data_IF_272365858787
#
_entry.id   IF_272365858787
#
_cell.length_a   1.000
_cell.length_b   1.000
_cell.length_c   1.000
_cell.angle_alpha   90.00
_cell.angle_beta   90.00
_cell.angle_gamma   90.00
#
_symmetry.space_group_name_H-M   'P 1'
#
loop_
_entity.id
_entity.type
_entity.pdbx_description
1 polymer ?
#
# COMPACT_ATOMS: atom_id res chain seq x y z
N UNK A 1 47.12 11.26 -15.98
CA UNK A 1 46.28 11.44 -14.88
C UNK A 1 44.57 10.90 -15.46
N UNK A 2 44.18 9.65 -15.04
CA UNK A 2 43.29 9.39 -15.98
C UNK A 2 41.86 9.50 -14.70
N UNK A 3 40.98 10.49 -14.98
CA UNK A 3 40.06 10.28 -14.23
C UNK A 3 39.09 8.87 -14.40
N UNK A 4 38.73 8.58 -13.12
CA UNK A 4 37.76 7.61 -13.39
C UNK A 4 36.19 8.25 -13.56
N UNK A 5 35.98 7.71 -14.66
CA UNK A 5 34.62 8.10 -14.87
C UNK A 5 33.82 7.42 -13.50
N UNK A 6 32.88 8.61 -12.77
CA UNK A 6 31.81 7.47 -11.96
C UNK A 6 30.82 7.18 -12.23
N UNK A 7 30.49 5.57 -12.27
CA UNK A 7 29.30 4.98 -12.60
C UNK A 7 28.05 5.10 -12.01
N UNK A 8 27.04 5.63 -13.14
CA UNK A 8 25.58 5.84 -12.01
C UNK A 8 25.06 4.76 -11.64
N UNK A 9 24.55 4.47 -10.51
CA UNK A 9 23.86 3.21 -10.04
C UNK A 9 22.20 3.09 -11.00
N UNK A 10 22.21 1.86 -11.73
CA UNK A 10 21.01 1.76 -12.66
C UNK A 10 19.56 1.95 -11.84
N UNK A 11 19.71 1.39 -10.40
CA UNK A 11 18.50 1.33 -9.97
C UNK A 11 17.73 2.68 -9.21
N UNK A 12 18.90 3.35 -8.85
CA UNK A 12 18.63 4.77 -7.84
C UNK A 12 19.42 5.80 -8.10
N UNK A 13 20.06 5.81 -9.21
CA UNK A 13 20.90 7.29 -10.07
C UNK A 13 22.32 7.59 -9.19
N UNK A 14 22.43 7.26 -8.37
CA UNK A 14 23.29 7.89 -7.45
C UNK A 14 24.66 7.41 -7.78
N UNK A 15 25.57 8.61 -7.80
CA UNK A 15 27.20 8.04 -7.91
C UNK A 15 27.41 7.37 -7.02
N UNK A 16 28.08 6.10 -7.83
CA UNK A 16 28.83 4.91 -7.43
C UNK A 16 30.68 5.64 -7.31
N UNK A 17 30.86 5.47 -6.44
CA UNK A 17 32.72 5.01 -6.29
C UNK A 17 33.17 4.43 -7.26
N UNK A 18 34.26 4.81 -7.37
CA UNK A 18 34.38 3.96 -8.96
C UNK A 18 35.45 2.12 -8.26
N UNK A 19 34.74 1.71 -8.45
CA UNK A 19 34.88 0.12 -8.63
C UNK A 19 34.21 -0.80 -7.52
N UNK A 20 32.91 0.11 -7.03
CA UNK A 20 31.91 -0.69 -5.76
C UNK A 20 31.30 -1.36 -6.58
N UNK A 21 31.07 -2.52 -5.57
CA UNK A 21 30.42 -3.61 -6.29
C UNK A 21 29.47 -3.81 -5.67
N UNK A 22 29.45 -2.88 -4.69
CA UNK A 22 27.80 -2.46 -4.26
C UNK A 22 27.49 -0.93 -3.98
N UNK A 23 25.81 -0.77 -4.03
CA UNK A 23 25.24 0.42 -4.13
C UNK A 23 25.22 1.00 -2.47
N UNK A 24 25.66 1.65 -1.68
CA UNK A 24 25.80 2.06 -0.30
C UNK A 24 24.36 2.44 0.12
N UNK A 25 23.38 2.93 -0.81
CA UNK A 25 22.35 3.62 -0.64
C UNK A 25 21.21 2.63 -0.53
N UNK A 26 21.51 1.53 -1.81
CA UNK A 26 20.04 0.75 -1.80
C UNK A 26 21.03 -1.16 -1.22
N UNK A 27 22.34 -1.26 -0.99
CA UNK A 27 22.87 -2.63 -0.42
C UNK A 27 22.43 -3.25 -1.75
N UNK A 28 22.42 -3.18 -3.55
CA UNK A 28 22.52 -4.24 -4.03
C UNK A 28 23.74 -4.00 -5.01
N UNK A 29 24.12 -5.34 -5.43
CA UNK A 29 25.14 -5.51 -6.37
C UNK A 29 25.72 -4.81 -7.30
N UNK A 30 26.34 -4.49 -7.88
CA UNK A 30 26.31 -3.43 -9.37
C UNK A 30 27.54 -4.27 -9.96
N UNK A 31 26.66 -4.72 -11.50
CA UNK A 31 27.48 -5.19 -12.47
C UNK A 31 28.77 -3.90 -12.89
N UNK A 32 29.91 -4.18 -12.41
CA UNK A 32 30.81 -3.21 -12.74
C UNK A 32 31.94 -3.63 -13.26
N UNK A 33 32.41 -3.46 -14.61
CA UNK A 33 33.60 -4.11 -14.90
C UNK A 33 34.93 -3.90 -13.89
N UNK A 34 34.87 -2.86 -13.36
CA UNK A 34 35.87 -2.87 -12.40
C UNK A 34 36.01 -3.30 -10.69
N UNK A 35 34.75 -4.17 -11.06
CA UNK A 35 34.05 -4.16 -9.56
C UNK A 35 35.29 -5.23 -9.05
N UNK A 36 36.22 -5.21 -8.04
CA UNK A 36 37.43 -6.11 -7.52
C UNK A 36 36.19 -6.85 -6.77
N UNK A 37 36.74 -8.52 -6.88
CA UNK A 37 35.99 -10.15 -6.54
C UNK A 37 35.36 -9.64 -5.18
N UNK A 38 34.23 -9.97 -5.01
CA UNK A 38 33.24 -9.72 -3.71
C UNK A 38 34.26 -10.59 -2.08
N UNK A 39 34.42 -10.21 -1.44
CA UNK A 39 34.98 -10.22 0.20
C UNK A 39 34.02 -11.76 0.42
N UNK A 40 34.56 -12.45 0.43
CA UNK A 40 33.83 -14.15 0.53
C UNK A 40 33.43 -14.32 1.57
N UNK A 41 33.66 -13.30 2.59
CA UNK A 41 32.88 -12.99 3.75
C UNK A 41 32.88 -11.54 4.29
N UNK A 42 31.22 -11.48 5.08
CA UNK A 42 31.41 -10.09 5.37
C UNK A 42 31.45 -10.81 7.09
N UNK A 43 32.11 -10.19 8.27
CA UNK A 43 31.39 -10.82 9.04
C UNK A 43 30.58 -10.44 9.86
N UNK A 44 29.76 -11.28 10.00
CA UNK A 44 28.29 -11.60 10.56
C UNK A 44 28.85 -10.96 11.88
N UNK A 45 28.34 -9.57 12.16
CA UNK A 45 27.97 -9.23 13.46
C UNK A 45 26.94 -10.34 14.23
N UNK A 46 27.10 -10.64 15.50
CA UNK A 46 26.14 -11.85 16.20
C UNK A 46 25.01 -11.94 15.92
N UNK A 47 24.16 -13.39 15.32
CA UNK A 47 23.52 -13.48 14.60
C UNK A 47 22.02 -12.49 15.48
N UNK A 48 22.14 -12.13 16.68
CA UNK A 48 21.47 -11.88 17.32
C UNK A 48 20.92 -10.07 17.21
N UNK A 49 22.19 -9.27 17.20
CA UNK A 49 22.62 -8.15 16.51
C UNK A 49 21.85 -7.89 14.79
N UNK A 50 22.92 -8.53 14.39
CA UNK A 50 21.90 -8.52 13.24
C UNK A 50 20.54 -8.96 12.18
N UNK A 51 20.26 -9.72 12.98
CA UNK A 51 18.85 -9.57 13.18
C UNK A 51 18.05 -8.69 13.71
N UNK A 52 18.39 -8.25 15.01
CA UNK A 52 17.94 -7.20 15.07
C UNK A 52 17.77 -5.51 14.23
N UNK A 53 18.92 -5.73 13.77
CA UNK A 53 19.67 -4.33 13.01
C UNK A 53 18.62 -4.33 11.49
N UNK A 54 18.76 -5.84 11.34
CA UNK A 54 18.07 -6.28 9.69
C UNK A 54 16.34 -5.93 10.06
N UNK A 55 16.03 -6.15 11.23
CA UNK A 55 14.53 -5.91 11.51
C UNK A 55 14.18 -4.28 11.58
N UNK A 56 15.23 -3.68 12.28
CA UNK A 56 15.10 -2.26 12.35
C UNK A 56 14.98 -1.87 10.80
N UNK A 57 15.77 -2.30 9.71
CA UNK A 57 16.25 -1.81 8.57
C UNK A 57 14.55 -2.17 7.54
N UNK A 58 14.04 -2.99 7.61
CA UNK A 58 12.94 -3.79 7.55
C UNK A 58 11.31 -2.71 7.59
N UNK A 59 11.61 -2.82 9.33
CA UNK A 59 10.69 -2.15 9.65
C UNK A 59 10.76 -0.32 8.82
N UNK A 60 11.49 0.33 8.89
CA UNK A 60 12.12 1.41 8.16
C UNK A 60 11.19 1.30 6.02
N UNK A 61 11.42 0.08 5.79
CA UNK A 61 11.23 0.18 4.40
C UNK A 61 10.35 -0.32 3.96
N UNK A 62 9.04 -1.06 5.24
CA UNK A 62 7.75 -1.28 5.12
C UNK A 62 7.20 0.00 5.69
N UNK A 63 7.58 0.55 6.53
CA UNK A 63 7.25 2.11 6.85
C UNK A 63 7.03 2.82 5.55
N UNK A 64 7.72 2.77 4.43
CA UNK A 64 7.73 4.04 3.95
C UNK A 64 6.74 3.13 2.48
N UNK A 65 6.86 1.61 2.49
CA UNK A 65 5.83 1.16 1.77
C UNK A 65 4.62 1.37 2.02
N UNK A 66 3.96 1.71 3.93
CA UNK A 66 2.81 1.95 4.22
C UNK A 66 2.67 3.28 3.85
N UNK A 67 2.99 4.52 4.28
CA UNK A 67 3.16 5.98 3.59
C UNK A 67 2.57 5.75 2.15
N UNK A 68 3.65 4.86 1.41
CA UNK A 68 3.16 5.26 -0.38
C UNK A 68 1.95 4.61 -0.17
N UNK A 69 1.21 3.46 0.24
CA UNK A 69 -0.26 2.79 -0.02
C UNK A 69 -0.96 4.01 0.78
N UNK A 70 -0.87 4.56 1.84
CA UNK A 70 -2.04 5.80 2.43
C UNK A 70 -2.26 6.81 1.60
N UNK A 71 -1.15 7.25 1.00
CA UNK A 71 -1.16 8.23 0.00
C UNK A 71 -1.60 7.86 -0.93
N UNK A 72 -1.59 6.60 -1.65
CA UNK A 72 -2.61 6.19 -2.88
C UNK A 72 -4.04 6.04 -2.41
N UNK A 73 -4.38 6.16 -0.86
CA UNK A 73 -5.51 5.84 -0.29
C UNK A 73 -6.24 7.23 -0.41
N UNK A 74 -5.71 7.79 -0.45
CA UNK A 74 -6.34 9.48 -0.14
C UNK A 74 -7.43 9.78 -1.20
N UNK A 75 -7.52 9.80 -1.93
CA UNK A 75 -8.43 9.78 -3.47
C UNK A 75 -9.59 9.38 -3.08
N UNK A 76 -9.41 7.61 -2.88
CA UNK A 76 -10.57 7.11 -2.47
C UNK A 76 -11.42 7.56 -1.26
N UNK A 77 -10.54 7.66 -0.28
CA UNK A 77 -11.14 8.01 1.08
C UNK A 77 -11.65 9.51 0.96
N UNK A 78 -11.37 10.60 0.00
CA UNK A 78 -12.00 11.32 -0.05
C UNK A 78 -13.22 11.77 -0.87
N UNK A 79 -13.47 10.75 -2.14
CA UNK A 79 -14.61 10.19 -2.79
C UNK A 79 -15.72 9.75 -1.43
N UNK A 80 -15.03 8.71 -0.56
CA UNK A 80 -16.05 8.43 -0.12
C UNK A 80 -16.40 9.26 1.22
N UNK A 81 -15.70 10.20 1.81
CA UNK A 81 -16.59 11.45 2.82
C UNK A 81 -16.78 12.10 1.68
N UNK A 82 -16.75 12.67 0.93
CA UNK A 82 -17.83 13.63 0.01
C UNK A 82 -18.86 13.11 -0.37
N UNK A 83 -19.02 11.71 -0.24
CA UNK A 83 -20.33 11.11 -0.42
C UNK A 83 -21.06 10.44 0.25
N UNK A 84 -20.57 10.50 2.01
CA UNK A 84 -20.63 10.54 3.49
C UNK A 84 -21.58 11.64 3.37
N UNK A 85 -20.67 12.98 3.04
CA UNK A 85 -21.37 14.56 3.73
C UNK A 85 -22.27 14.75 3.00
N UNK A 86 -22.47 14.35 1.90
CA UNK A 86 -23.87 14.90 0.63
C UNK A 86 -24.83 13.71 0.70
N UNK A 87 -24.38 12.29 1.03
CA UNK A 87 -25.83 11.63 1.49
C UNK A 87 -26.73 11.76 3.09
N UNK A 88 -25.47 12.24 4.09
CA UNK A 88 -26.35 12.75 5.35
C UNK A 88 -27.03 13.87 5.14
N UNK A 89 -26.72 14.93 4.23
CA UNK A 89 -27.73 16.37 3.92
C UNK A 89 -28.65 16.23 2.98
N UNK A 90 -28.89 14.80 2.67
CA UNK A 90 -30.02 14.86 1.74
C UNK A 90 -31.16 13.73 2.57
N UNK A 91 -30.83 14.05 3.60
CA UNK A 91 -31.53 13.13 4.59
C UNK A 91 -32.93 13.22 4.79
N UNK A 92 -33.78 12.91 4.17
CA UNK A 92 -35.53 13.31 4.53
C UNK A 92 -35.95 12.18 5.66
N UNK A 93 -36.63 13.03 6.72
CA UNK A 93 -37.40 12.04 7.57
C UNK A 93 -38.95 12.60 6.93
N UNK A 94 -39.51 11.42 6.60
CA UNK A 94 -41.25 11.17 6.37
C UNK A 94 -41.54 10.91 7.65
N UNK A 95 -42.59 11.34 8.25
CA UNK A 95 -43.61 11.31 9.78
C UNK A 95 -44.53 11.15 9.33
N UNK A 96 -45.16 10.15 9.24
CA UNK A 96 -46.39 9.18 8.88
C UNK A 96 -47.39 8.25 10.26
N UNK A 97 -48.50 9.13 10.40
CA UNK A 97 -48.98 8.34 11.43
C UNK A 97 -48.44 7.61 12.70
N UNK A 98 -47.53 8.45 13.19
CA UNK A 98 -46.42 8.36 14.23
C UNK A 98 -45.50 7.13 14.24
N UNK A 99 -44.82 7.21 12.96
CA UNK A 99 -43.70 6.22 12.77
C UNK A 99 -42.73 6.99 11.47
N UNK A 100 -41.61 7.58 12.29
CA UNK A 100 -40.43 7.98 11.64
C UNK A 100 -39.82 7.16 10.52
N UNK A 101 -40.24 7.38 9.88
CA UNK A 101 -39.43 6.54 8.51
C UNK A 101 -38.41 7.54 7.79
N UNK A 102 -37.03 7.07 7.60
CA UNK A 102 -35.98 7.11 7.37
C UNK A 102 -35.84 7.11 5.63
N UNK A 103 -36.24 7.61 4.77
CA UNK A 103 -36.09 7.34 2.75
C UNK A 103 -34.53 7.46 2.84
N UNK A 104 -33.77 6.43 2.43
CA UNK A 104 -32.74 6.32 1.90
C UNK A 104 -32.22 6.05 0.76
N UNK A 105 -33.77 6.29 -0.04
CA UNK A 105 -33.31 5.84 -1.76
C UNK A 105 -32.83 7.41 -2.39
N UNK A 106 -32.76 8.45 -2.03
CA UNK A 106 -32.10 9.39 -2.50
C UNK A 106 -30.64 9.57 -2.16
N UNK A 107 -30.09 9.63 -0.98
CA UNK A 107 -28.74 9.41 0.07
C UNK A 107 -28.37 8.63 -0.57
N UNK A 108 -29.04 7.58 -1.22
CA UNK A 108 -27.97 5.86 -1.34
C UNK A 108 -27.38 6.34 -3.03
N UNK A 109 -27.83 6.95 -3.20
CA UNK A 109 -27.38 7.28 -4.94
C UNK A 109 -26.28 7.90 -5.14
N UNK A 110 -25.57 9.20 -4.53
CA UNK A 110 -24.24 9.55 -4.42
C UNK A 110 -23.28 8.40 -4.12
N UNK A 111 -23.57 7.66 -2.80
CA UNK A 111 -22.93 6.30 -2.07
C UNK A 111 -22.56 5.87 -2.71
N UNK A 112 -23.18 4.82 -4.01
CA UNK A 112 -23.57 4.40 -5.38
C UNK A 112 -22.05 4.57 -6.14
N UNK A 113 -22.72 5.98 -6.38
CA UNK A 113 -21.91 6.62 -7.23
C UNK A 113 -20.44 6.44 -7.14
N UNK A 114 -20.10 6.56 -5.62
CA UNK A 114 -18.84 7.15 -5.26
C UNK A 114 -17.80 5.83 -5.21
N UNK A 115 -19.12 4.98 -4.40
CA UNK A 115 -18.45 3.28 -4.32
C UNK A 115 -17.69 2.91 -5.83
N UNK A 116 -18.74 2.82 -7.25
CA UNK A 116 -18.09 1.99 -7.99
C UNK A 116 -16.65 2.93 -8.19
N UNK A 117 -16.76 4.74 -8.44
CA UNK A 117 -15.80 5.47 -8.52
C UNK A 117 -14.49 4.89 -8.27
N UNK A 118 -14.44 4.53 -6.38
CA UNK A 118 -13.57 4.52 -5.61
C UNK A 118 -12.87 3.09 -6.18
N UNK A 119 -13.37 2.01 -6.21
CA UNK A 119 -13.75 0.52 -6.69
C UNK A 119 -13.12 0.52 -8.17
N UNK A 120 -13.13 1.45 -9.32
CA UNK A 120 -12.54 1.44 -10.49
C UNK A 120 -11.24 2.21 -10.11
N UNK A 121 -11.14 3.02 -9.29
CA UNK A 121 -9.62 3.92 -9.20
C UNK A 121 -8.76 2.73 -8.39
N UNK A 122 -9.27 2.40 -7.53
CA UNK A 122 -8.17 0.96 -6.34
C UNK A 122 -8.11 0.04 -7.71
N UNK A 123 -8.98 -0.64 -8.68
CA UNK A 123 -8.44 -1.66 -9.59
C UNK A 123 -7.43 -1.21 -10.61
N UNK A 124 -7.60 0.84 -10.75
CA UNK A 124 -6.65 0.79 -11.82
C UNK A 124 -5.51 1.11 -11.58
N UNK A 125 -5.33 1.43 -9.85
CA UNK A 125 -4.15 1.50 -9.16
C UNK A 125 -3.25 0.31 -8.87
N UNK A 126 -3.82 -0.73 -9.14
CA UNK A 126 -3.26 -2.25 -8.61
C UNK A 126 -2.89 -2.50 -10.33
N UNK A 127 -3.52 -2.44 -11.15
CA UNK A 127 -3.33 -2.59 -12.74
C UNK A 127 -2.20 -1.80 -13.07
N UNK A 128 -2.12 -0.49 -12.64
CA UNK A 128 -0.98 0.23 -12.97
C UNK A 128 0.05 -0.28 -12.30
N UNK A 129 0.44 -0.46 -11.08
CA UNK A 129 1.40 -1.23 -9.94
C UNK A 129 2.02 -2.57 -10.71
N UNK A 130 0.49 -3.14 -11.30
CA UNK A 130 1.36 -4.49 -11.83
C UNK A 130 2.23 -4.29 -13.05
N UNK A 131 1.62 -3.49 -14.09
CA UNK A 131 2.40 -2.81 -15.47
C UNK A 131 3.38 -2.56 -15.28
N UNK A 132 3.73 -1.59 -14.48
CA UNK A 132 4.86 -0.64 -14.29
C UNK A 132 5.95 -0.68 -13.07
N UNK A 133 5.22 -1.20 -11.76
CA UNK A 133 5.70 -1.08 -10.68
C UNK A 133 6.03 0.26 -10.01
N UNK A 134 4.70 1.54 -10.96
CA UNK A 134 5.07 2.48 -10.82
C UNK A 134 3.57 2.85 -9.91
N UNK A 135 3.46 3.18 -9.00
CA UNK A 135 2.24 4.11 -8.42
C UNK A 135 2.55 5.18 -7.81
N UNK A 136 1.60 6.22 -7.88
CA UNK A 136 1.55 7.56 -7.09
C UNK A 136 2.61 7.81 -6.18
N UNK A 137 2.19 6.78 -5.22
CA UNK A 137 2.91 7.03 -3.62
C UNK A 137 3.75 6.30 -3.79
N UNK A 138 4.38 5.46 -4.27
CA UNK A 138 5.92 5.02 -4.54
C UNK A 138 6.83 5.59 -5.71
N UNK A 139 6.51 6.52 -6.32
CA UNK A 139 6.62 7.99 -6.94
C UNK A 139 7.31 8.87 -5.79
N UNK A 140 5.93 9.23 -5.20
CA UNK A 140 6.26 10.42 -4.09
C UNK A 140 7.55 10.06 -3.00
N UNK A 141 7.58 8.75 -2.70
CA UNK A 141 8.59 8.00 -1.54
C UNK A 141 9.85 7.19 -2.32
N UNK A 142 10.08 7.39 -3.61
CA UNK A 142 11.13 6.97 -3.94
C UNK A 142 11.07 5.26 -4.34
N UNK A 143 9.83 4.44 -3.83
CA UNK A 143 10.01 3.03 -3.88
C UNK A 143 9.77 2.38 -5.16
N UNK A 144 10.09 1.31 -5.59
CA UNK A 144 9.41 0.77 -6.75
C UNK A 144 9.29 -0.82 -6.11
N UNK A 145 8.34 -1.73 -6.79
CA UNK A 145 7.84 -2.82 -6.30
C UNK A 145 8.32 -3.85 -7.97
N UNK A 146 9.60 -4.48 -7.74
CA UNK A 146 10.57 -5.44 -8.50
C UNK A 146 10.15 -6.78 -7.92
N UNK A 147 10.61 -7.58 -8.56
CA UNK A 147 10.33 -9.08 -8.27
C UNK A 147 12.03 -9.23 -7.78
N UNK A 148 12.40 -10.25 -6.67
CA UNK A 148 13.20 -10.67 -6.20
C UNK A 148 14.57 -10.53 -7.28
N UNK A 149 14.30 -11.18 -8.65
CA UNK A 149 15.40 -11.18 -9.71
C UNK A 149 15.27 -10.01 -10.31
N UNK A 150 14.84 -8.69 -9.74
CA UNK A 150 14.59 -7.92 -10.62
C UNK A 150 14.26 -7.04 -11.86
N UNK A 151 13.31 -8.44 -12.29
CA UNK A 151 12.30 -8.05 -13.19
C UNK A 151 10.94 -7.40 -12.87
N UNK A 152 10.37 -7.03 -13.93
CA UNK A 152 9.04 -6.36 -13.33
C UNK A 152 8.44 -7.15 -12.89
N UNK A 153 7.41 -6.93 -11.62
CA UNK A 153 6.59 -7.09 -10.73
C UNK A 153 5.76 -8.04 -11.97
N UNK A 154 5.40 -9.20 -11.55
CA UNK A 154 4.07 -10.27 -12.54
C UNK A 154 2.96 -9.61 -12.26
N UNK A 155 2.03 -9.53 -13.24
CA UNK A 155 1.00 -9.04 -13.32
C UNK A 155 -0.41 -9.94 -12.20
N UNK A 156 -0.21 -11.32 -12.61
CA UNK A 156 -1.41 -12.07 -11.60
C UNK A 156 -0.95 -11.92 -9.92
N UNK A 157 0.37 -11.94 -9.54
CA UNK A 157 1.20 -12.00 -8.46
C UNK A 157 0.78 -10.88 -7.54
N UNK A 158 1.02 -9.98 -7.83
CA UNK A 158 0.85 -8.24 -7.50
C UNK A 158 -0.98 -8.42 -7.14
N UNK A 159 -1.59 -9.08 -8.13
CA UNK A 159 -3.32 -8.76 -8.50
C UNK A 159 -3.53 -9.65 -7.03
N UNK A 160 -3.01 -10.86 -6.97
CA UNK A 160 -3.57 -11.88 -5.77
C UNK A 160 -2.56 -11.49 -4.81
N UNK A 161 -2.23 -10.46 -4.63
CA UNK A 161 -1.36 -10.21 -3.10
C UNK A 161 -2.42 -8.99 -2.61
N UNK A 162 -2.88 -8.23 -3.90
CA UNK A 162 -3.50 -6.89 -3.25
C UNK A 162 -5.16 -7.54 -2.71
N UNK A 163 -5.48 -8.32 -4.05
CA UNK A 163 -6.83 -8.73 -3.52
C UNK A 163 -6.72 -9.47 -2.07
N UNK A 164 -5.83 -10.30 -1.93
CA UNK A 164 -5.97 -11.00 -0.35
C UNK A 164 -5.41 -9.73 0.84
N UNK A 165 -5.50 -9.03 0.67
CA UNK A 165 -5.02 -7.84 1.85
C UNK A 165 -6.07 -7.09 1.49
N UNK A 166 -6.82 -6.85 0.52
CA UNK A 166 -8.07 -6.08 0.52
C UNK A 166 -9.40 -6.97 1.22
N UNK A 167 -9.52 -8.62 0.77
CA UNK A 167 -10.16 -9.27 1.28
C UNK A 167 -9.77 -9.81 3.17
N UNK A 168 -8.78 -9.54 3.59
CA UNK A 168 -8.41 -9.53 4.59
C UNK A 168 -9.14 -8.36 5.68
N UNK A 169 -8.64 -7.37 5.00
CA UNK A 169 -9.53 -6.00 5.64
C UNK A 169 -10.94 -5.89 5.88
N UNK A 170 -11.11 -6.31 4.62
CA UNK A 170 -12.74 -6.41 4.51
C UNK A 170 -13.20 -7.66 5.73
N UNK A 171 -12.99 -8.22 5.77
CA UNK A 171 -12.88 -9.52 7.18
C UNK A 171 -12.99 -9.10 8.28
N UNK A 172 -11.45 -7.99 8.53
CA UNK A 172 -11.80 -7.57 9.75
C UNK A 172 -12.38 -6.45 10.07
N UNK A 173 -12.74 -5.63 8.85
CA UNK A 173 -14.72 -4.49 9.44
C UNK A 173 -15.31 -5.62 9.22
N UNK A 174 -15.88 -6.61 9.30
CA UNK A 174 -17.29 -7.19 9.32
C UNK A 174 -17.10 -7.96 10.37
N UNK A 175 -15.96 -8.37 10.68
CA UNK A 175 -15.95 -8.81 12.03
C UNK A 175 -16.18 -7.96 12.96
N UNK A 176 -15.34 -6.27 13.12
CA UNK A 176 -15.54 -5.82 14.04
C UNK A 176 -16.96 -5.34 13.79
N UNK A 177 -17.49 -5.14 13.22
CA UNK A 177 -19.18 -4.27 12.99
C UNK A 177 -19.81 -5.52 13.76
N UNK A 178 -19.86 -7.06 13.50
CA UNK A 178 -20.62 -8.13 13.96
C UNK A 178 -20.40 -8.12 15.24
N UNK A 179 -19.48 -7.95 15.81
CA UNK A 179 -18.47 -7.91 17.23
C UNK A 179 -19.36 -7.02 17.80
N UNK A 180 -19.51 -5.44 17.32
CA UNK A 180 -20.56 -4.58 18.44
C UNK A 180 -21.62 -4.54 17.69
N UNK A 181 -21.83 -4.84 16.85
CA UNK A 181 -23.65 -4.73 16.39
C UNK A 181 -24.36 -6.18 17.06
N UNK A 182 -25.44 -6.21 17.92
CA UNK A 182 -26.32 -6.81 18.04
C UNK A 182 -26.90 -8.03 17.41
N UNK A 183 -26.75 -7.75 16.32
CA UNK A 183 -27.31 -8.85 14.79
C UNK A 183 -26.39 -10.05 14.82
N UNK A 184 -25.95 -10.63 15.95
CA UNK A 184 -25.66 -11.91 16.16
C UNK A 184 -26.27 -12.49 17.48
N UNK A 185 -26.86 -11.37 18.14
CA UNK A 185 -27.29 -11.67 19.72
C UNK A 185 -28.70 -12.48 19.41
N UNK A 186 -28.81 -14.36 19.90
CA UNK A 186 -29.99 -14.77 20.04
C UNK A 186 -31.22 -14.18 20.81
N UNK A 187 -30.42 -14.09 21.94
CA UNK A 187 -30.71 -13.67 23.09
C UNK A 187 -31.44 -12.40 23.37
N UNK A 188 -30.99 -11.58 22.34
CA UNK A 188 -32.17 -9.96 22.77
C UNK A 188 -31.61 -9.21 23.72
N UNK A 189 -30.17 -9.44 24.46
CA UNK A 189 -29.98 -8.92 25.42
C UNK A 189 -28.77 -7.51 24.64
N UNK A 190 -29.68 -6.58 25.07
CA UNK A 190 -28.58 -5.35 24.71
C UNK A 190 -27.32 -4.84 25.53
N UNK A 191 -26.41 -4.90 24.46
CA UNK A 191 -25.60 -4.50 25.28
C UNK A 191 -25.44 -3.12 25.68
N UNK A 192 -25.17 -2.46 26.77
CA UNK A 192 -25.86 -1.48 27.34
C UNK A 192 -24.35 -1.09 27.77
#
# INVERSE_FOLDING_TARGET
>A
MARKVAESCRNCGAELAAGSAFSTLRGMAVTSPAASPAPRAVPLACPAHAQLAAAGLAMEVAGRRLAAKMVDGVLPAILMGTALVTGTALLSVKESNSFRTIDFSWPAVPGRIASVLSLAYVLWLWFREARTGKVPGNIAFGVRTTHVDGLPASVPATFLRNLIIAAASIAFHVGSVVVVSNAGDANARRQG
#
